data_IF_298524226376
#
_entry.id   IF_298524226376
#
_cell.length_a   1.000
_cell.length_b   1.000
_cell.length_c   1.000
_cell.angle_alpha   90.00
_cell.angle_beta   90.00
_cell.angle_gamma   90.00
#
_symmetry.space_group_name_H-M   'P 1'
#
loop_
_entity.id
_entity.type
_entity.pdbx_description
1 polymer ?
#
# COMPACT_ATOMS: atom_id res chain seq x y z
N UNK A 1 -36.59 28.80 16.37
CA UNK A 1 -35.80 27.60 17.14
C UNK A 1 -34.69 26.75 16.39
N UNK A 2 -33.79 27.88 16.18
CA UNK A 2 -32.51 27.49 15.70
C UNK A 2 -31.57 26.56 16.21
N UNK A 3 -31.01 25.37 16.30
CA UNK A 3 -30.74 24.51 16.80
C UNK A 3 -29.32 24.96 16.43
N UNK A 4 -28.08 25.04 17.65
CA UNK A 4 -26.72 25.42 17.37
C UNK A 4 -26.30 24.60 16.82
N UNK A 5 -24.81 25.38 16.42
CA UNK A 5 -23.73 25.14 15.40
C UNK A 5 -23.38 23.26 16.27
N UNK A 6 -23.21 23.86 17.02
CA UNK A 6 -23.07 22.89 18.38
C UNK A 6 -23.56 21.15 17.93
N UNK A 7 -24.77 21.55 18.23
CA UNK A 7 -25.35 20.23 18.06
C UNK A 7 -25.52 19.48 17.25
N UNK A 8 -25.43 19.79 15.84
CA UNK A 8 -24.99 19.05 14.13
C UNK A 8 -24.07 18.86 14.46
N UNK A 9 -22.94 19.12 14.78
CA UNK A 9 -21.40 18.87 14.92
C UNK A 9 -21.53 17.80 16.21
N UNK A 10 -22.71 17.75 16.98
CA UNK A 10 -22.94 16.67 17.96
C UNK A 10 -23.34 15.39 17.46
N UNK A 11 -24.22 15.37 16.90
CA UNK A 11 -25.07 14.17 15.87
C UNK A 11 -24.52 13.73 14.39
N UNK A 12 -23.64 14.51 13.54
CA UNK A 12 -22.75 13.93 12.86
C UNK A 12 -21.34 13.30 13.12
N UNK A 13 -20.72 13.99 14.57
CA UNK A 13 -20.28 12.59 15.13
C UNK A 13 -20.62 11.42 15.58
N UNK A 14 -21.08 11.40 16.12
CA UNK A 14 -22.37 10.32 17.23
C UNK A 14 -22.26 9.46 15.85
N UNK A 15 -23.27 9.87 14.93
CA UNK A 15 -23.55 8.98 13.20
C UNK A 15 -22.00 8.13 12.71
N UNK A 16 -21.37 9.15 12.49
CA UNK A 16 -19.93 8.73 12.20
C UNK A 16 -19.27 7.36 13.15
N UNK A 17 -19.45 8.03 14.27
CA UNK A 17 -19.00 6.94 15.45
C UNK A 17 -20.03 5.37 15.33
N UNK A 18 -21.05 5.25 15.31
CA UNK A 18 -21.90 4.49 14.84
C UNK A 18 -21.60 3.64 13.70
N UNK A 19 -21.43 4.43 12.58
CA UNK A 19 -20.87 3.73 11.69
C UNK A 19 -20.02 2.76 11.06
N UNK A 20 -19.15 3.36 11.74
CA UNK A 20 -17.52 3.06 12.13
C UNK A 20 -17.54 2.08 12.94
N UNK A 21 -18.31 1.85 14.16
CA UNK A 21 -18.28 0.98 14.99
C UNK A 21 -19.06 -0.62 14.04
N UNK A 22 -20.54 -0.67 13.46
CA UNK A 22 -20.68 -1.26 12.73
C UNK A 22 -20.10 -1.70 11.51
N UNK A 23 -19.21 -1.05 10.62
CA UNK A 23 -18.01 -1.78 9.99
C UNK A 23 -17.07 -2.44 10.40
N UNK A 24 -16.55 -1.98 11.30
CA UNK A 24 -15.48 -2.46 12.23
C UNK A 24 -16.35 -3.81 12.84
N UNK A 25 -17.49 -4.04 13.41
CA UNK A 25 -18.02 -5.56 13.75
C UNK A 25 -18.27 -6.10 12.56
N UNK A 26 -18.54 -5.48 11.15
CA UNK A 26 -19.28 -6.45 10.26
C UNK A 26 -17.60 -7.46 9.11
N UNK A 27 -16.36 -6.61 9.26
CA UNK A 27 -14.94 -6.91 8.62
C UNK A 27 -14.46 -7.99 9.94
N UNK A 28 -14.88 -8.00 11.18
CA UNK A 28 -14.73 -8.77 12.21
C UNK A 28 -15.04 -9.98 11.95
N UNK A 29 -16.61 -10.55 11.81
CA UNK A 29 -17.34 -11.10 11.96
C UNK A 29 -16.93 -11.85 10.34
N UNK A 30 -16.50 -11.38 9.25
CA UNK A 30 -16.02 -11.85 8.03
C UNK A 30 -14.72 -12.12 8.38
N UNK A 31 -13.67 -11.66 8.92
CA UNK A 31 -12.62 -12.11 9.68
C UNK A 31 -12.57 -13.87 10.02
N UNK A 32 -13.52 -13.64 10.89
CA UNK A 32 -13.69 -14.38 11.57
C UNK A 32 -14.37 -15.88 10.82
N UNK A 33 -15.28 -15.61 9.91
CA UNK A 33 -15.85 -16.52 9.06
C UNK A 33 -14.35 -17.27 7.73
N UNK A 34 -13.64 -16.23 7.45
CA UNK A 34 -12.66 -16.66 6.71
C UNK A 34 -11.42 -17.28 7.60
N UNK A 35 -11.01 -17.23 8.38
CA UNK A 35 -10.47 -17.89 9.80
C UNK A 35 -11.09 -19.11 9.65
N UNK A 36 -12.41 -19.62 10.19
CA UNK A 36 -13.14 -20.56 10.35
C UNK A 36 -13.40 -21.30 9.02
N UNK A 37 -13.54 -20.85 7.67
CA UNK A 37 -13.08 -21.59 6.14
C UNK A 37 -11.40 -22.44 6.48
N UNK A 38 -10.47 -21.11 6.46
CA UNK A 38 -8.86 -21.84 6.66
C UNK A 38 -8.78 -22.69 7.51
N UNK A 39 -9.36 -22.49 8.76
CA UNK A 39 -9.21 -23.72 9.58
C UNK A 39 -10.20 -25.26 9.43
N UNK A 40 -11.42 -24.99 8.60
CA UNK A 40 -11.95 -26.11 8.35
C UNK A 40 -11.52 -27.13 7.00
N UNK A 41 -10.90 -26.03 6.39
CA UNK A 41 -9.81 -26.60 5.35
C UNK A 41 -8.45 -26.82 4.92
N UNK A 42 -7.96 -26.38 6.51
CA UNK A 42 -6.38 -26.68 6.28
C UNK A 42 -6.18 -26.87 7.92
N UNK A 43 -7.23 -27.30 9.29
CA UNK A 43 -6.67 -27.66 10.28
C UNK A 43 -6.71 -29.31 10.38
N UNK A 44 -6.99 -30.00 9.59
CA UNK A 44 -6.75 -31.82 9.39
C UNK A 44 -5.09 -31.33 8.97
N UNK A 45 -5.00 -30.48 8.01
CA UNK A 45 -3.34 -30.63 8.17
C UNK A 45 -2.46 -30.21 8.51
N UNK A 46 -2.47 -28.82 9.44
CA UNK A 46 -1.96 -28.64 10.55
C UNK A 46 -2.19 -29.41 11.47
N UNK A 47 -3.00 -30.23 12.07
CA UNK A 47 -3.22 -31.05 12.97
C UNK A 47 -2.09 -32.43 12.79
N UNK A 48 -2.67 -33.12 11.77
CA UNK A 48 -1.31 -33.61 11.21
C UNK A 48 -0.21 -33.45 11.29
N UNK A 49 -0.13 -32.86 10.93
CA UNK A 49 1.21 -32.27 10.76
C UNK A 49 2.22 -31.71 11.75
N UNK A 50 1.70 -31.23 12.75
CA UNK A 50 1.89 -31.06 14.49
C UNK A 50 2.18 -32.66 15.23
N UNK A 51 1.55 -33.90 14.54
CA UNK A 51 1.41 -35.04 14.63
C UNK A 51 2.32 -35.83 14.50
N UNK A 52 2.72 -35.48 13.23
CA UNK A 52 4.01 -36.11 12.24
C UNK A 52 5.15 -35.50 13.33
N UNK A 53 5.06 -34.16 13.21
CA UNK A 53 6.30 -33.59 13.93
C UNK A 53 6.61 -34.11 15.11
N UNK A 54 5.69 -34.26 15.81
CA UNK A 54 5.80 -34.88 17.31
C UNK A 54 6.62 -36.72 17.08
N UNK A 55 5.90 -37.10 16.31
CA UNK A 55 6.26 -38.93 15.57
C UNK A 55 7.88 -38.24 15.35
N UNK A 56 7.92 -37.70 14.60
CA UNK A 56 9.56 -37.60 14.29
C UNK A 56 10.45 -37.37 14.85
N UNK A 57 10.47 -36.65 16.17
CA UNK A 57 10.98 -36.26 17.40
C UNK A 57 11.27 -37.70 17.79
N UNK A 58 10.01 -37.93 18.67
CA UNK A 58 9.95 -39.12 19.42
C UNK A 58 10.88 -40.67 18.61
N UNK A 59 10.88 -40.67 17.49
CA UNK A 59 11.37 -41.32 16.44
C UNK A 59 12.81 -41.47 16.73
N UNK A 60 13.45 -40.27 16.00
CA UNK A 60 14.99 -39.84 16.02
C UNK A 60 15.59 -39.86 17.64
N UNK A 61 14.79 -39.61 18.79
CA UNK A 61 15.23 -40.12 19.90
C UNK A 61 15.65 -41.68 19.88
N UNK A 62 14.62 -42.45 19.31
CA UNK A 62 14.77 -43.76 20.02
C UNK A 62 15.28 -44.30 18.62
N UNK A 63 15.52 -43.90 17.36
CA UNK A 63 16.52 -43.68 16.64
C UNK A 63 18.55 -44.07 17.34
N UNK A 64 18.29 -42.75 17.71
CA UNK A 64 19.38 -42.39 18.63
C UNK A 64 19.99 -43.29 19.61
N UNK A 65 19.08 -43.58 20.57
CA UNK A 65 18.63 -44.65 21.55
C UNK A 65 19.70 -45.86 21.20
N UNK A 66 19.14 -46.46 19.92
CA UNK A 66 18.85 -47.56 19.40
C UNK A 66 20.67 -47.87 19.09
N UNK A 67 21.26 -46.50 18.28
CA UNK A 67 22.32 -46.66 17.67
C UNK A 67 23.64 -46.68 19.15
N UNK A 68 23.04 -46.06 19.75
CA UNK A 68 23.69 -45.73 20.70
C UNK A 68 23.87 -47.44 21.74
N UNK A 69 23.04 -47.80 21.71
CA UNK A 69 22.78 -49.49 22.37
C UNK A 69 23.57 -50.09 21.45
N UNK A 70 23.39 -50.22 20.24
CA UNK A 70 24.21 -51.02 19.48
C UNK A 70 26.50 -50.71 19.35
N UNK A 71 25.59 -49.48 19.77
CA UNK A 71 27.45 -49.22 19.40
C UNK A 71 28.38 -49.71 21.23
N UNK A 72 27.16 -49.57 21.89
CA UNK A 72 27.12 -50.24 23.33
C UNK A 72 27.49 -51.23 23.77
N UNK A 73 27.70 -52.55 22.85
CA UNK A 73 27.81 -53.23 23.07
C UNK A 73 29.67 -53.81 22.14
N UNK A 74 29.91 -52.62 22.03
CA UNK A 74 31.48 -52.51 21.58
C UNK A 74 32.28 -52.00 21.89
N UNK A 75 31.83 -50.72 23.21
CA UNK A 75 32.43 -49.90 24.13
C UNK A 75 31.20 -49.22 24.88
N UNK A 76 32.01 -48.39 26.09
CA UNK A 76 31.35 -48.00 27.15
C UNK A 76 30.32 -46.75 26.93
N UNK A 77 29.06 -46.53 27.38
CA UNK A 77 27.95 -46.37 27.00
C UNK A 77 28.26 -44.68 26.70
N UNK A 78 29.36 -44.42 28.23
CA UNK A 78 29.31 -42.87 28.04
C UNK A 78 30.18 -42.47 26.25
N UNK A 79 31.38 -43.04 26.05
CA UNK A 79 31.85 -43.26 24.67
C UNK A 79 31.03 -43.54 23.84
N UNK A 80 30.08 -44.07 23.57
CA UNK A 80 28.92 -44.37 22.62
C UNK A 80 28.08 -43.55 22.16
N UNK A 81 27.65 -42.52 23.40
CA UNK A 81 26.98 -40.93 23.54
C UNK A 81 27.52 -39.86 22.84
N UNK A 82 28.88 -40.00 23.36
CA UNK A 82 29.78 -38.71 22.83
C UNK A 82 30.14 -38.78 21.29
N UNK A 83 30.36 -40.54 20.73
CA UNK A 83 30.43 -40.38 19.48
C UNK A 83 29.21 -40.28 18.27
N UNK A 84 27.84 -40.53 18.68
CA UNK A 84 26.69 -40.17 18.38
C UNK A 84 26.32 -38.83 18.53
N UNK A 85 26.53 -38.03 20.19
CA UNK A 85 26.67 -36.42 19.63
C UNK A 85 27.50 -35.81 18.56
N UNK A 86 28.64 -36.38 18.33
CA UNK A 86 29.78 -35.72 17.49
C UNK A 86 29.17 -36.13 15.88
N UNK A 87 28.68 -37.11 15.60
CA UNK A 87 27.86 -37.53 14.35
C UNK A 87 26.29 -36.38 14.19
N UNK A 88 26.05 -36.64 14.87
CA UNK A 88 25.04 -35.32 15.21
C UNK A 88 24.97 -33.78 15.00
N UNK A 89 26.30 -33.05 15.29
CA UNK A 89 26.71 -31.85 15.21
C UNK A 89 27.13 -31.59 13.81
N UNK A 90 28.17 -32.85 13.75
CA UNK A 90 28.14 -32.65 12.21
C UNK A 90 27.55 -32.88 11.02
N UNK A 91 26.11 -33.38 11.29
CA UNK A 91 25.24 -33.78 10.22
C UNK A 91 24.19 -32.34 10.76
N UNK A 92 23.93 -31.78 11.67
CA UNK A 92 23.54 -30.80 12.00
C UNK A 92 23.97 -28.88 11.18
N UNK A 93 25.49 -29.43 11.39
CA UNK A 93 26.40 -28.41 10.73
C UNK A 93 26.72 -28.77 9.03
N UNK A 94 26.30 -29.70 8.41
CA UNK A 94 26.00 -29.77 7.22
C UNK A 94 24.61 -29.61 6.84
N UNK A 95 23.83 -29.93 7.32
CA UNK A 95 22.33 -29.36 7.16
C UNK A 95 22.14 -27.79 7.35
N UNK A 96 22.31 -27.44 8.37
CA UNK A 96 22.68 -25.61 8.23
C UNK A 96 23.24 -24.94 6.94
N UNK A 97 24.66 -25.68 6.71
CA UNK A 97 25.43 -25.07 5.48
C UNK A 97 24.62 -25.19 4.31
N UNK A 98 24.46 -26.34 4.39
CA UNK A 98 23.13 -27.18 3.05
C UNK A 98 21.72 -26.11 3.01
N UNK A 99 21.03 -25.62 3.73
CA UNK A 99 20.07 -24.87 4.07
C UNK A 99 20.62 -23.28 3.68
N UNK A 100 21.67 -22.59 4.40
CA UNK A 100 22.35 -21.56 3.90
C UNK A 100 22.75 -21.17 2.94
N UNK A 101 23.27 -22.67 2.07
CA UNK A 101 23.75 -22.43 0.25
C UNK A 101 22.14 -22.72 -0.33
N UNK A 102 21.30 -23.38 0.09
CA UNK A 102 19.72 -23.01 -0.52
C UNK A 102 19.55 -21.93 -0.56
N UNK A 103 19.35 -21.32 0.45
CA UNK A 103 19.23 -19.93 0.60
C UNK A 103 19.96 -18.99 0.13
N UNK A 104 20.88 -18.92 -0.47
CA UNK A 104 21.80 -17.76 -0.98
C UNK A 104 22.38 -17.80 -2.55
N UNK A 105 21.60 -19.49 -2.49
CA UNK A 105 21.81 -20.11 -4.18
C UNK A 105 20.29 -20.04 -4.89
N UNK A 106 19.28 -19.83 -4.07
CA UNK A 106 17.73 -19.30 -4.18
C UNK A 106 17.72 -17.66 -5.05
N UNK A 107 18.38 -17.86 -6.27
CA UNK A 107 18.34 -16.78 -7.20
C UNK A 107 16.51 -16.86 -7.49
N UNK A 108 16.06 -17.36 -6.97
CA UNK A 108 14.27 -17.05 -7.62
C UNK A 108 13.53 -16.72 -5.95
N UNK A 109 12.90 -15.57 -6.11
CA UNK A 109 12.52 -14.47 -5.19
C UNK A 109 11.39 -14.89 -4.34
N UNK A 110 11.62 -15.29 -3.04
CA UNK A 110 10.13 -14.74 -2.34
C UNK A 110 9.52 -13.98 -3.20
N UNK A 111 7.97 -15.08 -3.30
CA UNK A 111 7.38 -13.93 -4.41
C UNK A 111 7.69 -12.93 -4.95
N UNK A 112 8.69 -12.37 -5.07
CA UNK A 112 8.75 -11.31 -5.92
C UNK A 112 7.74 -10.24 -5.63
N UNK A 113 6.87 -10.35 -6.48
CA UNK A 113 5.33 -9.80 -6.08
C UNK A 113 4.53 -9.67 -4.64
N UNK A 114 4.28 -10.79 -4.09
CA UNK A 114 3.77 -10.76 -2.80
C UNK A 114 4.72 -9.89 -1.86
N UNK A 115 6.47 -9.97 -1.92
CA UNK A 115 7.22 -9.11 -0.98
C UNK A 115 7.12 -8.05 -1.54
N UNK A 116 6.91 -7.38 -2.71
CA UNK A 116 7.00 -6.29 -3.08
C UNK A 116 5.37 -5.41 -2.85
N UNK A 117 4.18 -6.20 -2.72
CA UNK A 117 3.14 -5.95 -2.46
C UNK A 117 3.00 -5.23 -1.26
N UNK A 118 3.46 -6.72 -0.23
CA UNK A 118 3.38 -6.31 1.03
C UNK A 118 4.56 -4.81 1.38
N UNK A 119 5.55 -4.51 1.09
CA UNK A 119 6.69 -3.29 0.94
C UNK A 119 5.98 -2.05 0.57
N UNK A 120 4.77 -2.28 -0.26
CA UNK A 120 4.20 -1.69 -1.18
C UNK A 120 3.40 -0.90 -0.24
N UNK A 121 2.49 -1.78 0.70
CA UNK A 121 1.44 -1.80 1.35
C UNK A 121 2.23 -1.08 2.96
N UNK A 122 3.04 -1.46 2.88
CA UNK A 122 3.71 -0.69 4.35
C UNK A 122 4.58 0.49 3.80
N UNK A 123 4.92 0.96 2.51
CA UNK A 123 5.43 2.08 2.38
C UNK A 123 3.98 3.32 2.42
N UNK A 124 3.02 2.88 1.53
CA UNK A 124 1.88 3.53 1.29
C UNK A 124 1.13 3.87 2.37
N UNK A 125 0.77 3.09 3.74
CA UNK A 125 0.69 3.52 5.07
C UNK A 125 1.46 4.45 5.51
N UNK A 126 2.59 4.12 5.62
CA UNK A 126 3.78 5.08 6.12
C UNK A 126 3.57 6.58 5.84
N UNK A 127 3.27 6.66 4.46
CA UNK A 127 3.22 8.43 3.34
C UNK A 127 2.04 8.27 3.64
N UNK A 128 0.83 7.74 3.82
CA UNK A 128 -0.41 8.35 4.76
C UNK A 128 -0.79 9.24 5.66
N UNK A 129 0.50 7.88 7.01
CA UNK A 129 0.71 8.50 8.57
C UNK A 129 1.44 9.87 8.42
N UNK A 130 2.59 9.77 7.49
CA UNK A 130 3.43 11.00 7.76
C UNK A 130 2.91 12.37 6.79
N UNK A 131 2.02 12.36 5.69
CA UNK A 131 1.04 13.12 5.69
C UNK A 131 -0.04 13.81 6.54
N UNK A 132 -0.46 12.87 7.27
CA UNK A 132 -1.46 13.19 8.35
C UNK A 132 -0.42 14.26 9.22
N UNK A 133 0.41 13.95 9.52
CA UNK A 133 1.29 14.32 10.82
C UNK A 133 1.99 15.51 10.20
N UNK A 134 2.18 15.98 9.01
CA UNK A 134 2.50 17.05 8.39
C UNK A 134 1.09 17.97 8.19
N UNK A 135 0.12 17.56 7.84
CA UNK A 135 -1.00 17.95 7.54
C UNK A 135 -1.92 18.89 9.03
N UNK A 136 -1.23 18.79 10.32
CA UNK A 136 -1.99 19.10 11.24
C UNK A 136 -1.09 20.07 11.82
N UNK A 137 -1.21 21.23 11.39
CA UNK A 137 -0.86 22.59 12.53
C UNK A 137 -2.30 22.83 13.14
N UNK A 138 -1.97 22.46 14.66
CA UNK A 138 -2.71 22.86 15.57
C UNK A 138 -2.68 24.27 15.36
N UNK A 139 -3.94 25.15 15.18
CA UNK A 139 -3.95 26.88 15.12
C UNK A 139 -3.94 27.17 13.62
N UNK A 140 -4.48 27.71 12.95
CA UNK A 140 -5.89 28.39 13.03
C UNK A 140 -6.81 28.27 12.53
N UNK A 141 -8.08 28.96 12.80
CA UNK A 141 -9.14 29.12 12.30
C UNK A 141 -9.29 30.43 11.41
N UNK A 142 -9.95 30.86 10.35
CA UNK A 142 -10.48 31.79 9.89
C UNK A 142 -9.84 32.70 9.48
N UNK A 143 -9.85 33.50 7.83
CA UNK A 143 -9.51 34.14 6.86
C UNK A 143 -9.02 33.34 5.43
N UNK A 144 -9.41 33.01 4.26
CA UNK A 144 -10.44 34.42 3.60
C UNK A 144 -11.22 33.98 2.68
N UNK A 145 -12.66 33.48 3.08
CA UNK A 145 -13.47 33.93 1.85
C UNK A 145 -13.56 35.28 1.27
N UNK A 146 -13.65 35.68 0.37
CA UNK A 146 -14.36 36.34 -0.67
C UNK A 146 -13.47 37.02 -1.87
N UNK A 147 -14.57 37.18 -2.70
CA UNK A 147 -14.05 37.87 -4.19
C UNK A 147 -13.44 37.50 -5.38
N UNK A 148 -14.37 36.73 -6.60
CA UNK A 148 -13.63 36.88 -7.75
C UNK A 148 -15.06 36.99 -9.05
N UNK A 149 -16.34 36.96 -8.26
CA UNK A 149 -17.24 36.78 -9.52
C UNK A 149 -17.69 38.37 -10.15
N UNK A 150 -17.74 39.37 -9.71
CA UNK A 150 -18.23 41.05 -9.39
C UNK A 150 -17.38 41.21 -10.89
N UNK A 151 -16.13 41.37 -10.60
CA UNK A 151 -14.86 42.12 -11.22
C UNK A 151 -15.14 41.09 -13.05
N UNK A 152 -16.01 39.85 -13.12
CA UNK A 152 -15.87 39.88 -14.93
C UNK A 152 -17.13 40.54 -15.33
N UNK A 153 -18.21 40.22 -14.35
CA UNK A 153 -19.46 41.15 -14.80
C UNK A 153 -19.42 42.93 -15.21
N UNK A 154 -18.85 43.34 -14.62
CA UNK A 154 -18.11 44.76 -15.42
C UNK A 154 -17.69 45.06 -16.37
N UNK A 155 -17.17 44.25 -16.80
CA UNK A 155 -15.93 43.91 -17.77
C UNK A 155 -16.98 43.74 -19.12
N UNK A 156 -17.56 42.78 -18.96
CA UNK A 156 -19.09 42.17 -20.49
C UNK A 156 -20.04 43.67 -20.07
N UNK A 157 -20.03 44.52 -19.39
CA UNK A 157 -21.08 45.56 -19.23
C UNK A 157 -20.35 46.69 -20.36
N UNK A 158 -19.38 46.63 -20.60
CA UNK A 158 -18.21 48.12 -21.03
C UNK A 158 -18.39 48.04 -22.65
N UNK A 159 -18.46 46.88 -22.43
CA UNK A 159 -18.00 46.15 -24.62
C UNK A 159 -19.33 46.86 -25.47
N UNK A 160 -20.54 46.41 -24.82
CA UNK A 160 -21.76 46.71 -25.10
C UNK A 160 -22.05 48.29 -25.48
N UNK A 161 -21.68 48.81 -25.02
CA UNK A 161 -21.74 50.32 -25.23
C UNK A 161 -21.01 51.08 -26.31
N UNK A 162 -20.14 50.64 -27.05
CA UNK A 162 -18.89 51.04 -27.24
C UNK A 162 -19.72 51.41 -29.55
N UNK A 163 -20.64 49.95 -29.48
CA UNK A 163 -20.79 49.71 -30.95
C UNK A 163 -22.07 50.43 -31.61
N UNK A 164 -22.50 51.36 -30.75
CA UNK A 164 -23.87 51.81 -31.31
C UNK A 164 -23.48 53.60 -31.80
N UNK A 165 -22.13 54.04 -32.21
CA UNK A 165 -22.61 55.00 -32.58
C UNK A 165 -20.57 55.55 -33.74
N UNK A 166 -21.29 55.25 -35.22
CA UNK A 166 -20.41 56.13 -35.80
C UNK A 166 -21.21 55.37 -37.92
N UNK A 167 -21.83 56.93 -38.32
CA UNK A 167 -22.13 56.60 -39.31
C UNK A 167 -22.23 57.70 -40.41
N UNK A 168 -21.21 57.25 -41.59
CA UNK A 168 -21.21 58.08 -43.09
C UNK A 168 -20.95 59.14 -42.84
N UNK A 169 -20.88 59.48 -44.59
CA UNK A 169 -20.88 59.83 -45.48
C UNK A 169 -20.20 59.23 -46.79
N UNK A 170 -20.59 58.32 -47.99
CA UNK A 170 -19.47 58.92 -49.22
C UNK A 170 -19.11 60.00 -50.02
N UNK A 171 -18.27 59.77 -50.69
CA UNK A 171 -18.00 60.78 -51.74
C UNK A 171 -17.74 59.69 -52.85
N UNK A 172 -17.59 60.34 -54.54
CA UNK A 172 -17.16 59.77 -55.58
C UNK A 172 -15.93 60.62 -55.55
N UNK A 173 -15.04 59.58 -56.46
CA UNK A 173 -14.21 59.90 -57.65
C UNK A 173 -13.43 58.70 -58.50
N UNK A 174 -13.61 58.41 -59.41
CA UNK A 174 -12.64 57.41 -60.32
C UNK A 174 -12.88 58.37 -61.64
N UNK A 175 -12.06 58.58 -63.03
CA UNK A 175 -10.76 57.54 -63.08
C UNK A 175 -9.15 58.27 -63.33
N UNK A 176 -8.05 57.40 -63.22
CA UNK A 176 -7.46 57.90 -64.59
C UNK A 176 -5.83 56.64 -64.59
N UNK A 177 -6.10 56.91 -66.01
CA UNK A 177 -4.60 55.24 -66.40
C UNK A 177 -3.95 55.84 -66.93
N UNK A 178 -3.76 55.20 -66.67
CA UNK A 178 -1.62 55.43 -67.88
C UNK A 178 -0.89 55.96 -66.99
N UNK A 179 0.26 55.13 -67.82
CA UNK A 179 1.75 55.10 -67.49
C UNK A 179 2.42 54.09 -66.36
N UNK A 180 2.47 53.10 -66.18
CA UNK A 180 3.70 52.42 -67.68
C UNK A 180 4.90 53.47 -67.71
N UNK A 181 5.56 52.89 -66.80
CA UNK A 181 7.08 53.36 -66.82
C UNK A 181 8.14 52.82 -66.10
N UNK A 182 9.15 52.19 -66.60
CA UNK A 182 10.46 51.88 -66.34
C UNK A 182 10.78 50.85 -65.18
N UNK A 183 11.45 50.12 -65.35
CA UNK A 183 13.10 49.81 -64.91
C UNK A 183 12.88 49.34 -63.80
N UNK A 184 14.40 48.86 -63.13
CA UNK A 184 15.50 48.28 -63.77
C UNK A 184 16.33 47.91 -62.85
N UNK A 185 17.10 46.56 -62.73
CA UNK A 185 18.03 46.09 -62.02
C UNK A 185 18.49 46.97 -60.79
N UNK A 186 18.30 46.23 -59.57
CA UNK A 186 20.03 46.29 -58.63
C UNK A 186 20.21 45.08 -57.95
#
# INVERSE_FOLDING_TARGET
>A
MTMGIRERVQRSAEEVRQRGKRLAELNLELAKLEIRRAAAKYGGAVGLFAATALFVVFGLGFLLATIVALIALALPVWAALLIVTALLLLSAAALVLAALRLLRGAKSPLPQQALAEAQATVGTAQHGVRRLLRRMPVAHQTAATTDEPLARRAAARAAATAMATDTRPMTTSAPSREEESHRENA
#
